data_IF_374226063448
#
_entry.id   IF_374226063448
#
_cell.length_a   1.000
_cell.length_b   1.000
_cell.length_c   1.000
_cell.angle_alpha   90.00
_cell.angle_beta   90.00
_cell.angle_gamma   90.00
#
_symmetry.space_group_name_H-M   'P 1'
#
loop_
_entity.id
_entity.type
_entity.pdbx_description
1 polymer ?
#
# COMPACT_ATOMS: atom_id res chain seq x y z
N UNK A 1 15.29 -9.10 -19.47
CA UNK A 1 15.77 -10.08 -18.56
C UNK A 1 16.25 -8.72 -17.74
N UNK A 2 15.83 -8.34 -16.53
CA UNK A 2 15.10 -8.65 -15.25
C UNK A 2 14.33 -7.67 -14.90
N UNK A 3 12.62 -8.24 -14.56
CA UNK A 3 12.32 -7.26 -13.56
C UNK A 3 11.76 -5.88 -13.70
N UNK A 4 10.71 -5.85 -14.19
CA UNK A 4 9.79 -4.35 -14.01
C UNK A 4 8.81 -5.14 -12.84
N UNK A 5 9.95 -4.91 -11.74
CA UNK A 5 9.63 -4.89 -10.61
C UNK A 5 8.98 -3.78 -10.08
N UNK A 6 7.04 -4.34 -10.02
CA UNK A 6 6.54 -3.28 -9.28
C UNK A 6 6.65 -3.09 -7.79
N UNK A 7 7.56 -2.08 -7.20
CA UNK A 7 8.45 -2.39 -6.05
C UNK A 7 7.66 -1.52 -5.38
N UNK A 8 6.86 -2.43 -4.34
CA UNK A 8 6.52 -1.93 -2.98
C UNK A 8 7.20 -1.03 -2.49
N UNK A 9 8.12 0.04 -2.99
CA UNK A 9 9.06 0.75 -2.10
C UNK A 9 8.49 1.60 -1.43
N UNK A 10 9.36 2.05 -0.36
CA UNK A 10 8.72 3.20 1.04
C UNK A 10 7.49 4.56 0.04
N UNK A 11 8.34 5.10 -0.79
CA UNK A 11 7.26 6.03 -1.38
C UNK A 11 6.36 5.23 -1.93
N UNK A 12 6.01 4.49 -2.82
CA UNK A 12 4.75 3.63 -3.46
C UNK A 12 3.65 2.94 -1.87
N UNK A 13 4.25 3.04 -0.94
CA UNK A 13 3.06 2.57 0.36
C UNK A 13 2.92 3.91 0.66
N UNK A 14 3.34 4.92 0.78
CA UNK A 14 3.25 6.15 1.48
C UNK A 14 2.38 6.74 0.36
N UNK A 15 2.02 6.16 -0.88
CA UNK A 15 0.81 6.95 -2.09
C UNK A 15 -0.34 6.28 -1.61
N UNK A 16 0.12 4.46 -1.79
CA UNK A 16 -0.69 3.78 -1.81
C UNK A 16 -1.63 3.86 -0.16
N UNK A 17 -0.94 4.31 0.78
CA UNK A 17 -1.47 4.95 2.34
C UNK A 17 -2.39 5.57 2.14
N UNK A 18 -2.11 6.90 1.12
CA UNK A 18 -2.73 7.68 1.05
C UNK A 18 -3.92 7.84 0.65
N UNK A 19 -3.95 6.76 -0.60
CA UNK A 19 -5.11 6.21 -1.71
C UNK A 19 -6.36 5.67 -0.50
N UNK A 20 -5.96 4.41 0.15
CA UNK A 20 -6.55 3.83 1.01
C UNK A 20 -7.14 4.32 2.36
N UNK A 21 -6.31 5.71 2.77
CA UNK A 21 -7.18 6.33 3.57
C UNK A 21 -8.65 6.83 3.27
N UNK A 22 -8.39 7.18 1.85
CA UNK A 22 -9.54 7.96 1.17
C UNK A 22 -10.77 6.98 0.81
N UNK A 23 -10.24 5.45 1.20
CA UNK A 23 -11.45 4.57 0.72
C UNK A 23 -12.03 3.89 1.54
N UNK A 24 -11.04 3.28 2.79
CA UNK A 24 -11.24 2.48 4.06
C UNK A 24 -11.11 3.13 5.25
N UNK A 25 -10.64 4.19 5.23
CA UNK A 25 -10.26 5.63 6.15
C UNK A 25 -8.62 4.97 6.87
N UNK A 26 -8.41 6.39 7.36
CA UNK A 26 -7.25 6.58 8.06
C UNK A 26 -6.98 5.18 9.28
N UNK A 27 -7.95 4.69 9.94
CA UNK A 27 -8.07 4.33 10.73
C UNK A 27 -7.28 2.83 10.97
N UNK A 28 -7.84 2.22 9.12
CA UNK A 28 -8.09 0.86 8.97
C UNK A 28 -6.40 0.00 9.09
N UNK A 29 -6.77 -0.78 9.30
CA UNK A 29 -5.10 -1.81 9.87
C UNK A 29 -4.68 -1.71 8.50
N UNK A 30 -4.56 -1.96 7.33
CA UNK A 30 -4.00 -1.88 6.24
C UNK A 30 -3.20 -0.09 6.00
N UNK A 31 -4.40 0.85 5.94
CA UNK A 31 -3.71 2.09 5.80
C UNK A 31 -2.69 2.37 6.53
N UNK A 32 -2.69 2.10 7.70
CA UNK A 32 -1.72 1.93 8.77
C UNK A 32 0.07 1.78 9.06
N UNK A 33 -0.67 0.26 8.25
CA UNK A 33 0.60 -0.62 7.69
C UNK A 33 1.78 -0.02 6.45
N UNK A 34 0.66 0.25 5.68
CA UNK A 34 1.33 1.02 4.77
C UNK A 34 1.79 2.29 4.87
N UNK A 35 0.91 3.27 5.92
CA UNK A 35 1.88 4.24 6.21
C UNK A 35 3.13 3.91 6.82
N UNK A 36 3.05 3.41 7.90
CA UNK A 36 4.10 2.86 8.76
C UNK A 36 5.80 1.78 7.41
N UNK A 37 5.14 1.56 6.79
CA UNK A 37 6.50 0.89 6.00
C UNK A 37 6.44 1.83 4.66
N UNK A 38 6.00 2.99 4.67
CA UNK A 38 6.57 4.15 4.25
C UNK A 38 7.36 5.36 4.75
N UNK A 39 7.57 5.57 6.32
CA UNK A 39 7.90 6.24 7.17
C UNK A 39 8.92 4.97 7.49
N UNK A 40 9.35 3.81 7.90
CA UNK A 40 10.66 3.19 7.63
C UNK A 40 11.52 2.68 7.31
N UNK A 41 10.73 2.41 5.60
CA UNK A 41 11.12 1.82 5.19
C UNK A 41 11.83 0.78 5.02
N UNK A 42 11.54 -0.28 5.78
CA UNK A 42 11.68 -1.54 6.26
C UNK A 42 11.28 -2.75 5.39
N UNK A 43 11.59 -3.46 5.00
CA UNK A 43 11.41 -4.56 3.96
C UNK A 43 10.24 -5.33 4.57
N UNK A 44 10.70 -5.40 6.27
CA UNK A 44 10.02 -5.97 7.06
C UNK A 44 7.98 -5.51 7.16
N UNK A 45 8.52 -4.05 6.80
CA UNK A 45 7.21 -3.75 7.11
C UNK A 45 6.54 -3.22 5.89
N UNK A 46 7.27 -3.31 4.78
CA UNK A 46 6.93 -3.09 3.24
C UNK A 46 6.11 -4.55 2.95
N UNK A 47 6.58 -5.62 3.46
CA UNK A 47 6.70 -6.91 3.01
C UNK A 47 4.80 -7.17 4.19
N UNK A 48 5.18 -6.52 5.31
CA UNK A 48 3.52 -6.64 5.96
C UNK A 48 2.85 -5.78 5.23
N UNK A 49 2.52 -4.87 4.93
CA UNK A 49 2.20 -3.62 4.50
C UNK A 49 1.38 -3.92 2.92
N UNK A 50 1.83 -5.07 2.31
CA UNK A 50 1.81 -5.88 1.10
C UNK A 50 0.71 -6.49 1.34
N UNK A 51 0.92 -7.88 2.86
CA UNK A 51 0.66 -8.76 3.04
C UNK A 51 -1.40 -8.15 3.26
N UNK A 52 -1.42 -7.27 4.20
CA UNK A 52 -2.34 -6.36 4.73
C UNK A 52 -2.82 -5.98 3.28
N UNK A 53 -2.91 -5.36 2.54
CA UNK A 53 -2.79 -4.53 1.06
C UNK A 53 -3.67 -6.03 0.38
N UNK A 54 -3.55 -7.16 -0.08
CA UNK A 54 -3.23 -8.25 -0.34
C UNK A 54 -4.76 -8.95 0.43
N UNK A 55 -5.12 -8.55 1.60
CA UNK A 55 -6.19 -9.17 2.59
C UNK A 55 -7.51 -8.01 2.22
N UNK A 56 -6.95 -7.11 1.69
CA UNK A 56 -8.55 -6.40 1.62
C UNK A 56 -9.74 -6.84 0.36
N UNK A 57 -10.97 -6.11 -0.18
CA UNK A 57 -11.62 -6.90 -0.68
C UNK A 57 -11.07 -5.87 -2.25
N UNK A 58 -10.90 -7.04 -3.09
CA UNK A 58 -10.35 -7.09 -4.33
C UNK A 58 -10.86 -5.07 -4.77
N UNK A 59 -12.26 -5.22 -4.74
CA UNK A 59 -12.71 -3.78 -4.81
C UNK A 59 -12.17 -2.54 -4.06
N UNK A 60 -11.38 -2.53 -2.66
CA UNK A 60 -10.73 -1.37 -2.27
C UNK A 60 -9.29 -1.63 -3.03
N UNK A 61 -9.08 -2.92 -2.73
CA UNK A 61 -7.10 -2.89 -3.65
C UNK A 61 -7.63 -1.93 -5.28
N UNK A 62 -8.61 -2.54 -5.88
CA UNK A 62 -8.31 -1.73 -7.60
C UNK A 62 -8.49 -0.37 -7.41
N UNK A 63 -9.67 0.54 -6.48
CA UNK A 63 -9.75 1.73 -6.03
C UNK A 63 -8.46 2.68 -5.72
N UNK A 64 -7.99 1.39 -5.00
CA UNK A 64 -6.44 2.04 -4.38
C UNK A 64 -5.51 2.01 -5.75
N UNK A 65 -5.57 1.07 -6.01
CA UNK A 65 -4.52 1.10 -7.45
C UNK A 65 -4.61 2.40 -8.69
N UNK A 66 -5.67 2.03 -8.84
CA UNK A 66 -6.18 3.33 -9.67
C UNK A 66 -6.10 4.83 -9.10
N UNK A 67 -6.37 5.39 -8.23
CA UNK A 67 -6.09 6.36 -7.21
C UNK A 67 -4.83 6.68 -7.90
N UNK A 68 -3.45 6.04 -7.67
CA UNK A 68 -2.48 5.87 -8.16
C UNK A 68 -1.84 6.10 -9.65
N UNK A 69 -2.90 5.64 -10.26
CA UNK A 69 -2.27 5.59 -11.92
C UNK A 69 -3.18 7.25 -12.54
N UNK A 70 -3.85 8.03 -11.54
CA UNK A 70 -4.41 9.50 -11.86
C UNK A 70 -3.13 10.39 -11.16
#
# INVERSE_FOLDING_TARGET
MADDDFKFDAAMMGRLSGALAFIVGADHAATKALKTASETGAEKDIKAARTQFLRLKPGDRRAALTMLDD
#
